data_IF_673364056856
#
_entry.id   IF_673364056856
#
_cell.length_a   1.000
_cell.length_b   1.000
_cell.length_c   1.000
_cell.angle_alpha   90.00
_cell.angle_beta   90.00
_cell.angle_gamma   90.00
#
_symmetry.space_group_name_H-M   'P 1'
#
loop_
_entity.id
_entity.type
_entity.pdbx_description
1 polymer ?
#
# COMPACT_ATOMS: atom_id res chain seq x y z
N UNK A 1 -35.89 -18.20 -12.63
CA UNK A 1 -34.68 -17.02 -12.07
C UNK A 1 -33.62 -17.25 -11.27
N UNK A 2 -32.25 -17.32 -12.12
CA UNK A 2 -31.11 -17.96 -11.25
C UNK A 2 -30.33 -17.10 -10.38
N UNK A 3 -30.91 -17.50 -8.96
CA UNK A 3 -29.87 -17.03 -8.04
C UNK A 3 -28.86 -17.02 -7.93
N UNK A 4 -27.67 -15.98 -8.76
CA UNK A 4 -26.40 -15.96 -8.53
C UNK A 4 -26.05 -15.86 -7.14
N UNK A 5 -24.89 -16.87 -6.83
CA UNK A 5 -25.01 -17.04 -5.58
C UNK A 5 -23.68 -15.88 -5.28
N UNK A 6 -23.75 -15.06 -3.85
CA UNK A 6 -23.19 -14.04 -2.96
C UNK A 6 -22.05 -13.80 -3.64
N UNK A 7 -21.39 -15.15 -3.90
CA UNK A 7 -19.76 -15.09 -4.24
C UNK A 7 -19.40 -14.46 -5.16
N UNK A 8 -20.27 -14.40 -6.34
CA UNK A 8 -20.36 -14.04 -7.73
C UNK A 8 -20.42 -12.85 -7.60
N UNK A 9 -21.23 -12.24 -6.96
CA UNK A 9 -21.73 -10.35 -7.17
C UNK A 9 -20.36 -9.80 -6.21
N UNK A 10 -19.80 -10.65 -5.53
CA UNK A 10 -19.11 -10.18 -4.69
C UNK A 10 -17.56 -9.89 -5.91
N UNK A 11 -17.24 -11.13 -6.40
CA UNK A 11 -16.57 -11.09 -7.03
C UNK A 11 -16.19 -10.10 -8.62
N UNK A 12 -17.59 -9.81 -8.88
CA UNK A 12 -17.38 -8.88 -9.98
C UNK A 12 -17.44 -7.62 -9.71
N UNK A 13 -17.90 -7.44 -8.23
CA UNK A 13 -17.14 -5.49 -7.80
C UNK A 13 -15.87 -5.53 -7.59
N UNK A 14 -15.06 -6.43 -7.01
CA UNK A 14 -13.20 -6.84 -7.13
C UNK A 14 -13.10 -6.53 -8.33
N UNK A 15 -13.71 -7.34 -9.74
CA UNK A 15 -13.20 -7.37 -10.87
C UNK A 15 -13.33 -5.57 -11.50
N UNK A 16 -14.91 -5.20 -11.40
CA UNK A 16 -14.79 -3.70 -11.86
C UNK A 16 -14.17 -2.64 -11.05
N UNK A 17 -13.13 -2.79 -9.87
CA UNK A 17 -12.77 -2.42 -9.40
C UNK A 17 -11.04 -2.15 -9.81
N UNK A 18 -11.19 -3.19 -10.24
CA UNK A 18 -9.65 -3.63 -10.69
C UNK A 18 -9.64 -3.01 -12.37
N UNK A 19 -10.48 -2.94 -12.95
CA UNK A 19 -10.96 -2.75 -14.08
C UNK A 19 -10.43 -0.96 -14.26
N UNK A 20 -11.63 -0.36 -13.12
CA UNK A 20 -11.24 0.95 -13.32
C UNK A 20 -9.65 0.96 -12.52
N UNK A 21 -8.92 0.47 -11.73
CA UNK A 21 -7.55 0.99 -11.37
C UNK A 21 -6.57 0.65 -12.89
N UNK A 22 -7.16 -0.56 -13.70
CA UNK A 22 -6.32 -0.50 -14.70
C UNK A 22 -6.67 -0.16 -16.20
N UNK A 23 -7.67 0.94 -15.98
CA UNK A 23 -8.19 2.01 -17.39
C UNK A 23 -9.10 0.87 -18.69
N UNK A 24 -9.93 -0.42 -17.93
CA UNK A 24 -9.84 -1.33 -18.84
C UNK A 24 -11.13 -0.50 -18.60
N UNK A 25 -12.44 -1.21 -19.78
CA UNK A 25 -13.86 -0.63 -20.16
C UNK A 25 -14.65 -1.72 -19.21
N UNK A 26 -15.69 -0.92 -18.41
CA UNK A 26 -16.66 -1.95 -17.62
C UNK A 26 -17.32 -2.92 -18.79
N UNK A 27 -17.14 -3.24 -19.51
CA UNK A 27 -17.70 -3.98 -20.28
C UNK A 27 -17.13 -5.54 -20.48
N UNK A 28 -15.96 -5.76 -19.46
CA UNK A 28 -15.11 -6.93 -18.86
C UNK A 28 -16.31 -7.27 -18.29
N UNK A 29 -16.96 -6.37 -17.28
CA UNK A 29 -17.55 -7.32 -16.28
C UNK A 29 -18.84 -7.48 -16.87
N UNK A 30 -19.23 -6.74 -17.81
CA UNK A 30 -20.56 -7.75 -18.63
C UNK A 30 -20.39 -8.51 -19.03
N UNK A 31 -18.96 -9.31 -19.85
CA UNK A 31 -18.64 -10.63 -20.19
C UNK A 31 -18.74 -11.44 -18.75
N UNK A 32 -18.47 -10.63 -17.41
CA UNK A 32 -18.65 -12.05 -16.24
C UNK A 32 -19.84 -12.91 -16.32
N UNK A 33 -21.13 -11.80 -16.68
CA UNK A 33 -22.36 -12.35 -16.73
C UNK A 33 -22.46 -13.45 -17.61
N UNK A 34 -21.72 -13.62 -18.70
CA UNK A 34 -21.81 -14.63 -19.62
C UNK A 34 -20.85 -15.91 -19.25
N UNK A 35 -19.36 -15.34 -18.30
CA UNK A 35 -18.70 -16.25 -17.92
C UNK A 35 -19.12 -17.25 -16.91
N UNK A 36 -18.45 -18.59 -17.02
CA UNK A 36 -18.85 -19.71 -16.15
C UNK A 36 -17.62 -19.83 -15.01
N UNK A 37 -18.19 -19.52 -13.76
CA UNK A 37 -17.67 -19.49 -12.52
C UNK A 37 -16.35 -19.69 -12.63
N UNK A 38 -15.32 -20.75 -13.05
CA UNK A 38 -13.71 -21.49 -12.91
C UNK A 38 -13.26 -19.87 -14.24
N UNK A 39 -13.98 -19.73 -15.16
CA UNK A 39 -13.75 -18.11 -16.14
C UNK A 39 -13.44 -16.84 -14.97
N UNK A 40 -14.44 -16.68 -14.81
CA UNK A 40 -14.82 -15.60 -13.95
C UNK A 40 -13.61 -15.57 -12.57
N UNK A 41 -12.80 -16.92 -11.73
CA UNK A 41 -12.04 -16.92 -11.18
C UNK A 41 -11.12 -16.35 -11.75
N UNK A 42 -10.76 -17.04 -12.72
CA UNK A 42 -9.50 -17.00 -13.30
C UNK A 42 -9.00 -15.68 -14.37
N UNK A 43 -10.46 -14.80 -14.43
CA UNK A 43 -9.74 -13.56 -14.64
C UNK A 43 -10.06 -12.96 -13.45
N UNK A 44 -10.67 -12.95 -12.42
CA UNK A 44 -10.17 -12.48 -11.04
C UNK A 44 -9.05 -12.40 -10.75
N UNK A 45 -8.11 -13.45 -10.67
CA UNK A 45 -6.80 -13.98 -10.54
C UNK A 45 -5.87 -13.33 -11.09
N UNK A 46 -6.02 -13.31 -12.28
CA UNK A 46 -5.16 -12.92 -13.73
C UNK A 46 -5.43 -11.12 -13.69
N UNK A 47 -6.48 -10.45 -13.34
CA UNK A 47 -6.71 -9.12 -13.17
C UNK A 47 -5.55 -8.65 -11.85
N UNK A 48 -6.02 -9.19 -10.75
CA UNK A 48 -5.14 -9.12 -9.53
C UNK A 48 -3.59 -9.06 -9.82
N UNK A 49 -3.30 -9.97 -9.99
CA UNK A 49 -2.24 -10.18 -10.42
C UNK A 49 -1.16 -8.64 -11.08
N UNK A 50 -1.91 -8.52 -11.90
CA UNK A 50 -1.87 -7.54 -12.86
C UNK A 50 -1.43 -6.29 -12.52
N UNK A 51 -2.62 -5.98 -11.12
CA UNK A 51 -2.39 -4.48 -10.35
C UNK A 51 -1.37 -4.42 -9.43
N UNK A 52 -1.73 -5.66 -8.93
CA UNK A 52 -0.42 -6.08 -8.11
C UNK A 52 0.97 -5.89 -8.55
N UNK A 53 1.31 -6.11 -9.70
CA UNK A 53 2.42 -5.56 -10.85
C UNK A 53 2.68 -4.90 -11.02
N UNK A 54 1.75 -3.55 -11.66
CA UNK A 54 1.57 -1.97 -11.75
C UNK A 54 2.00 -1.42 -10.24
N UNK A 55 1.30 -1.71 -9.40
CA UNK A 55 1.40 -1.04 -7.80
C UNK A 55 3.01 -1.00 -7.18
N UNK A 56 3.75 -2.60 -7.77
CA UNK A 56 5.18 -2.77 -7.68
C UNK A 56 5.56 -2.08 -8.55
N UNK A 57 5.71 -1.80 -9.93
CA UNK A 57 6.49 -0.95 -10.58
C UNK A 57 6.68 0.41 -10.39
N UNK A 58 5.03 1.21 -10.13
CA UNK A 58 4.86 1.89 -9.60
C UNK A 58 5.71 2.47 -8.55
N UNK A 59 6.05 1.60 -7.24
CA UNK A 59 6.86 1.62 -5.92
C UNK A 59 8.42 1.74 -6.10
N UNK A 60 8.84 0.83 -7.79
CA UNK A 60 9.89 0.70 -7.69
C UNK A 60 10.67 2.66 -8.51
N UNK A 61 9.63 2.65 -9.52
CA UNK A 61 9.73 3.53 -10.05
C UNK A 61 10.04 5.20 -9.26
N UNK A 62 8.91 5.01 -8.18
CA UNK A 62 8.69 6.26 -7.42
C UNK A 62 10.18 6.63 -6.34
N UNK A 63 10.40 5.24 -5.68
CA UNK A 63 11.62 5.43 -4.87
C UNK A 63 13.34 5.79 -5.97
N UNK A 64 13.22 4.96 -7.05
CA UNK A 64 14.57 5.71 -7.46
C UNK A 64 14.27 7.11 -8.28
N UNK A 65 13.19 7.35 -8.25
CA UNK A 65 12.92 8.70 -8.49
C UNK A 65 13.34 9.88 -7.81
N UNK A 66 12.80 9.41 -6.38
CA UNK A 66 12.79 10.06 -4.91
C UNK A 66 14.26 10.37 -4.24
N UNK A 67 15.44 9.46 -5.63
CA UNK A 67 16.73 9.13 -5.17
C UNK A 67 17.30 9.85 -3.74
N UNK A 68 16.37 8.96 -2.50
CA UNK A 68 16.37 9.10 -1.42
C UNK A 68 18.01 8.39 -0.92
N UNK A 69 18.77 9.47 -0.09
CA UNK A 69 20.04 9.20 0.17
C UNK A 69 20.14 8.01 1.55
N UNK A 70 20.49 6.92 0.75
CA UNK A 70 20.53 5.49 1.64
C UNK A 70 19.18 4.92 2.23
N UNK A 71 18.19 3.75 1.55
CA UNK A 71 17.36 3.58 2.77
C UNK A 71 18.05 3.14 4.16
N UNK A 72 17.52 3.65 5.29
CA UNK A 72 17.68 3.73 6.78
C UNK A 72 16.97 2.96 7.06
N UNK A 73 17.03 1.72 7.75
CA UNK A 73 16.38 0.79 8.45
C UNK A 73 16.35 1.09 10.16
N UNK A 74 15.44 1.46 10.63
CA UNK A 74 15.35 0.71 11.85
C UNK A 74 15.71 -0.32 12.82
N UNK A 75 16.16 -1.19 12.11
CA UNK A 75 16.88 -2.41 12.68
C UNK A 75 18.37 -1.85 13.38
N UNK A 76 18.58 -2.44 14.40
CA UNK A 76 19.63 -1.97 15.38
C UNK A 76 19.36 -0.75 16.37
N UNK A 77 18.35 -0.05 16.05
CA UNK A 77 18.22 1.79 16.59
C UNK A 77 18.04 1.36 18.11
N UNK A 78 18.98 1.61 18.75
CA UNK A 78 18.95 1.44 20.34
C UNK A 78 18.41 3.18 20.55
N UNK A 79 16.91 2.46 21.30
CA UNK A 79 15.59 3.32 22.03
C UNK A 79 15.98 3.59 23.54
N UNK A 80 17.16 2.84 23.92
CA UNK A 80 17.10 3.35 25.47
C UNK A 80 17.30 5.10 25.51
N UNK A 81 17.78 5.90 24.68
CA UNK A 81 17.58 6.85 24.91
C UNK A 81 16.76 8.09 24.16
N UNK A 82 15.96 7.25 24.12
CA UNK A 82 14.57 8.18 23.09
C UNK A 82 13.59 7.84 24.19
N UNK A 83 13.20 9.32 24.50
CA UNK A 83 11.71 9.08 25.54
C UNK A 83 10.66 9.38 24.11
N UNK A 84 9.71 8.55 24.04
CA UNK A 84 8.66 8.20 23.50
C UNK A 84 7.25 9.13 24.61
N UNK A 85 6.42 10.10 24.13
CA UNK A 85 5.19 10.08 24.37
C UNK A 85 4.80 8.88 24.94
N UNK A 86 3.52 8.65 26.00
CA UNK A 86 2.36 8.05 25.95
C UNK A 86 1.34 7.62 25.07
N UNK A 87 1.29 9.00 24.11
CA UNK A 87 0.80 8.76 22.80
C UNK A 87 1.33 8.64 21.85
N UNK A 88 2.14 7.96 21.53
CA UNK A 88 2.73 7.14 20.34
C UNK A 88 3.80 6.05 20.94
N UNK A 89 3.53 5.13 20.26
CA UNK A 89 3.67 3.80 20.53
C UNK A 89 4.96 3.24 19.86
N UNK A 90 5.87 2.75 19.99
CA UNK A 90 7.37 2.31 18.60
C UNK A 90 6.35 1.52 17.92
N UNK A 91 5.85 0.51 17.59
CA UNK A 91 4.86 -0.12 17.02
C UNK A 91 4.36 1.13 15.90
N UNK A 92 4.15 1.90 16.53
CA UNK A 92 3.13 3.30 15.43
C UNK A 92 4.07 3.90 14.62
N UNK A 93 5.56 4.60 15.51
CA UNK A 93 6.29 4.85 15.03
C UNK A 93 7.14 4.03 13.60
N UNK A 94 7.72 2.75 14.11
CA UNK A 94 7.95 2.17 12.95
C UNK A 94 6.93 1.56 11.62
N UNK A 95 5.82 1.63 12.32
CA UNK A 95 4.59 1.58 11.06
C UNK A 95 4.14 3.04 10.54
N UNK A 96 4.96 3.91 10.49
CA UNK A 96 4.84 4.95 9.72
C UNK A 96 3.21 5.65 9.76
N UNK A 97 2.58 5.20 11.07
CA UNK A 97 1.05 5.38 11.15
C UNK A 97 0.60 6.38 10.95
N UNK A 98 1.54 7.97 11.83
CA UNK A 98 1.44 9.28 11.73
C UNK A 98 1.22 10.10 10.27
N UNK A 99 1.67 9.87 9.18
CA UNK A 99 1.55 9.65 7.84
C UNK A 99 -0.04 9.35 7.13
N UNK A 100 -0.02 8.21 7.75
CA UNK A 100 -1.91 8.49 7.51
C UNK A 100 -2.79 9.14 8.04
N UNK A 101 -2.60 9.00 9.73
CA UNK A 101 -3.38 9.93 10.24
C UNK A 101 -3.17 11.73 10.16
N UNK A 102 -2.07 11.97 9.68
CA UNK A 102 -1.74 13.20 8.78
C UNK A 102 -1.61 13.97 10.85
N UNK A 103 -1.13 13.72 11.18
CA UNK A 103 0.07 14.10 12.60
C UNK A 103 1.40 14.35 12.54
N UNK A 104 1.38 15.37 12.81
CA UNK A 104 3.05 15.52 12.89
C UNK A 104 4.43 15.10 13.76
N UNK A 105 5.38 14.75 13.22
CA UNK A 105 6.53 13.91 14.37
C UNK A 105 7.15 15.13 14.32
N UNK A 106 7.67 15.47 15.55
CA UNK A 106 8.94 16.45 15.93
C UNK A 106 9.65 15.42 16.71
N UNK A 107 10.92 15.24 16.23
CA UNK A 107 12.03 14.59 17.07
C UNK A 107 12.85 15.58 17.21
N UNK A 108 13.06 16.06 18.83
CA UNK A 108 14.09 16.69 19.41
C UNK A 108 15.30 15.64 20.22
N UNK A 109 16.67 16.80 20.44
CA UNK A 109 17.48 16.23 20.94
C UNK A 109 18.90 16.08 20.64
N UNK A 110 20.23 15.88 21.40
CA UNK A 110 21.40 16.61 21.06
C UNK A 110 22.43 15.82 20.06
N UNK A 111 23.08 16.52 19.43
CA UNK A 111 23.43 16.29 17.79
C UNK A 111 24.15 14.80 17.82
N UNK A 112 24.25 14.38 16.82
CA UNK A 112 24.42 12.82 16.57
C UNK A 112 23.60 11.34 17.14
N UNK A 113 22.33 11.96 17.34
CA UNK A 113 21.22 10.67 17.86
C UNK A 113 20.24 10.62 17.01
N UNK A 114 20.74 10.90 15.55
CA UNK A 114 20.45 10.41 14.27
C UNK A 114 19.02 11.25 13.91
N UNK A 115 18.76 12.69 14.84
CA UNK A 115 17.55 13.13 14.90
C UNK A 115 17.54 14.42 13.98
N UNK A 116 18.86 14.72 13.46
CA UNK A 116 19.57 15.82 12.46
C UNK A 116 19.73 14.68 10.83
N UNK A 117 18.90 14.50 9.86
CA UNK A 117 19.76 14.07 8.95
C UNK A 117 19.97 15.26 8.45
N UNK A 118 21.19 15.46 8.10
CA UNK A 118 21.50 17.08 6.72
C UNK A 118 21.19 17.02 5.77
N UNK A 119 20.25 16.31 4.99
CA UNK A 119 19.48 15.53 3.64
C UNK A 119 18.02 15.26 4.40
N UNK A 120 17.07 16.26 3.79
CA UNK A 120 15.63 15.87 4.28
C UNK A 120 14.97 15.10 3.95
N UNK A 121 14.63 14.71 4.72
CA UNK A 121 13.64 13.26 4.52
C UNK A 121 12.21 13.89 4.35
N UNK A 122 11.81 14.18 3.46
CA UNK A 122 10.54 14.50 3.05
C UNK A 122 9.57 13.70 2.80
#
# INVERSE_FOLDING_TARGET
>A
MMMTSPIRIQRREEISDMCRKLFLSQQLVALCQQATPRQEEFLHDALSMEVESRERSKRSRLLNRARFPMPKSMEGYDYSHVRLPPSITREELEGCDFVGRKTNLVCYGPVGTGNYASYRVM
#
